data_IF_430018946204
#
_entry.id   IF_430018946204
#
_cell.length_a   1.000
_cell.length_b   1.000
_cell.length_c   1.000
_cell.angle_alpha   90.00
_cell.angle_beta   90.00
_cell.angle_gamma   90.00
#
_symmetry.space_group_name_H-M   'P 1'
#
loop_
_entity.id
_entity.type
_entity.pdbx_description
1 polymer ?
#
# COMPACT_ATOMS: atom_id res chain seq x y z
N UNK A 1 -68.03 -5.30 -24.65
CA UNK A 1 -68.46 -6.54 -24.70
C UNK A 1 -67.98 -7.90 -26.21
N UNK A 2 -67.35 -8.39 -26.12
CA UNK A 2 -66.72 -10.09 -25.46
C UNK A 2 -65.38 -10.33 -25.40
N UNK A 3 -64.88 -10.66 -24.79
CA UNK A 3 -63.48 -11.78 -24.24
C UNK A 3 -62.71 -12.19 -25.27
N UNK A 4 -61.28 -12.34 -24.81
CA UNK A 4 -59.95 -12.70 -25.25
C UNK A 4 -60.47 -14.16 -25.45
N UNK A 5 -59.87 -15.49 -26.51
CA UNK A 5 -59.43 -16.52 -25.77
C UNK A 5 -57.64 -16.86 -25.62
N UNK A 6 -56.96 -16.86 -25.17
CA UNK A 6 -55.24 -17.39 -24.71
C UNK A 6 -55.48 -18.80 -25.38
N UNK A 7 -54.16 -18.76 -26.30
CA UNK A 7 -53.53 -20.58 -26.39
C UNK A 7 -52.23 -20.27 -26.46
N UNK A 8 -51.74 -21.10 -25.71
CA UNK A 8 -50.58 -21.75 -25.14
C UNK A 8 -49.39 -22.46 -26.24
N UNK A 9 -48.78 -22.30 -27.37
CA UNK A 9 -47.38 -22.89 -27.88
C UNK A 9 -46.52 -23.22 -27.41
N UNK A 10 -45.83 -24.64 -27.00
CA UNK A 10 -44.68 -24.92 -26.66
C UNK A 10 -43.74 -25.11 -27.89
N UNK A 11 -42.76 -24.64 -28.31
CA UNK A 11 -41.63 -24.94 -29.50
C UNK A 11 -40.27 -25.25 -28.54
N UNK A 12 -40.09 -26.78 -29.03
CA UNK A 12 -39.01 -27.12 -28.34
C UNK A 12 -37.60 -26.97 -29.49
N UNK A 13 -36.21 -26.20 -28.75
CA UNK A 13 -34.98 -26.31 -29.52
C UNK A 13 -34.77 -27.27 -29.61
N UNK A 14 -34.28 -27.61 -31.02
CA UNK A 14 -33.27 -29.21 -31.82
C UNK A 14 -31.92 -28.50 -31.21
N UNK A 15 -30.90 -29.13 -30.76
CA UNK A 15 -29.73 -29.11 -30.95
C UNK A 15 -29.17 -29.59 -32.26
N UNK A 16 -28.93 -29.02 -32.47
CA UNK A 16 -27.56 -29.01 -34.38
C UNK A 16 -26.68 -29.44 -33.75
N UNK A 17 -25.47 -30.09 -33.65
CA UNK A 17 -24.41 -29.90 -33.30
C UNK A 17 -23.17 -29.81 -34.51
N UNK A 18 -22.63 -28.88 -33.74
CA UNK A 18 -21.28 -27.97 -34.78
C UNK A 18 -20.01 -28.49 -33.57
N UNK A 19 -19.51 -28.54 -34.20
CA UNK A 19 -18.08 -29.33 -34.06
C UNK A 19 -16.91 -27.62 -33.82
N UNK A 20 -16.64 -27.20 -33.02
CA UNK A 20 -15.68 -25.98 -33.03
C UNK A 20 -14.42 -26.26 -32.54
N UNK A 21 -13.41 -26.12 -33.62
CA UNK A 21 -12.08 -26.84 -33.22
C UNK A 21 -11.43 -25.27 -32.89
N UNK A 22 -10.81 -25.70 -31.81
CA UNK A 22 -9.91 -24.91 -30.48
C UNK A 22 -8.73 -25.37 -30.83
N UNK A 23 -7.54 -23.33 -31.72
CA UNK A 23 -6.70 -23.81 -31.69
C UNK A 23 -5.96 -23.39 -30.58
N UNK A 24 -4.34 -23.72 -30.62
CA UNK A 24 -4.00 -23.64 -29.50
C UNK A 24 -3.97 -22.72 -28.64
N UNK A 25 -4.32 -22.16 -27.22
CA UNK A 25 -4.32 -21.37 -26.34
C UNK A 25 -2.91 -21.55 -25.63
N UNK A 26 -2.44 -20.15 -25.63
CA UNK A 26 -1.18 -19.92 -24.74
C UNK A 26 -1.55 -20.72 -24.06
N UNK A 27 -0.98 -21.04 -23.05
CA UNK A 27 -0.69 -21.53 -21.46
C UNK A 27 -0.48 -20.46 -20.95
N UNK A 28 -1.70 -19.65 -19.99
CA UNK A 28 -1.41 -19.06 -19.12
C UNK A 28 -2.22 -19.67 -18.28
N UNK A 29 -1.62 -20.10 -17.08
CA UNK A 29 -2.18 -20.48 -15.58
C UNK A 29 -3.62 -19.89 -15.45
N UNK A 30 -4.81 -20.50 -15.45
CA UNK A 30 -5.85 -20.01 -14.74
C UNK A 30 -5.54 -20.26 -13.00
N UNK A 31 -5.31 -19.17 -12.39
CA UNK A 31 -4.73 -19.39 -10.71
C UNK A 31 -6.20 -19.73 -10.43
N UNK A 32 -6.89 -20.81 -10.18
CA UNK A 32 -8.16 -21.53 -9.61
C UNK A 32 -8.24 -21.10 -8.07
N UNK A 33 -8.66 -19.79 -7.75
CA UNK A 33 -8.71 -19.08 -6.34
C UNK A 33 -9.75 -20.12 -4.98
N UNK A 34 -9.79 -21.30 -5.66
CA UNK A 34 -10.56 -22.22 -4.40
C UNK A 34 -9.50 -23.05 -3.52
N UNK A 35 -8.53 -23.05 -3.51
CA UNK A 35 -7.55 -23.76 -2.80
C UNK A 35 -6.66 -22.45 -1.42
N UNK A 36 -7.88 -22.16 -0.70
CA UNK A 36 -7.38 -21.26 0.49
C UNK A 36 -6.46 -21.82 1.10
N UNK A 37 -5.11 -22.14 1.17
CA UNK A 37 -4.05 -22.61 2.00
C UNK A 37 -4.13 -21.74 3.49
N UNK A 38 -4.52 -23.30 4.34
CA UNK A 38 -4.53 -23.05 5.92
C UNK A 38 -3.68 -22.39 6.52
N UNK A 39 -2.62 -22.00 5.71
CA UNK A 39 -1.69 -20.64 6.00
C UNK A 39 -1.68 -19.79 5.78
N UNK A 40 -2.72 -18.61 6.80
CA UNK A 40 -2.50 -17.22 6.37
C UNK A 40 -1.42 -16.54 6.33
N UNK A 41 -0.37 -16.96 6.48
CA UNK A 41 1.05 -16.25 6.17
C UNK A 41 1.46 -16.44 4.25
N UNK A 42 1.13 -17.80 4.34
CA UNK A 42 1.43 -18.36 2.44
C UNK A 42 0.45 -17.45 1.80
N UNK A 43 -1.16 -17.16 2.43
CA UNK A 43 -2.32 -16.30 1.56
C UNK A 43 -1.54 -15.28 1.76
N UNK A 44 -1.08 -14.61 2.58
CA UNK A 44 -0.43 -13.00 2.30
C UNK A 44 0.43 -13.38 1.47
N UNK A 45 1.49 -13.65 1.35
CA UNK A 45 2.84 -13.98 0.21
C UNK A 45 2.23 -13.85 -1.04
N UNK A 46 1.01 -14.53 -1.36
CA UNK A 46 0.76 -14.57 -2.95
C UNK A 46 0.29 -13.26 -3.21
N UNK A 47 -0.22 -12.38 -2.23
CA UNK A 47 -0.32 -11.29 -2.75
C UNK A 47 0.52 -9.87 -2.11
N UNK A 48 1.51 -10.14 -2.15
CA UNK A 48 2.86 -9.36 -2.18
C UNK A 48 3.36 -9.39 -3.11
N UNK A 49 4.18 -7.86 -3.58
CA UNK A 49 5.17 -7.46 -4.41
C UNK A 49 5.94 -7.44 -4.08
N UNK A 50 7.12 -8.21 -4.30
CA UNK A 50 8.36 -8.00 -3.86
C UNK A 50 9.32 -6.73 -4.85
N UNK A 51 9.25 -6.90 -5.87
CA UNK A 51 9.85 -5.60 -6.38
C UNK A 51 9.32 -4.37 -5.61
N UNK A 52 8.39 -4.21 -5.14
CA UNK A 52 7.61 -2.77 -4.62
C UNK A 52 8.29 -2.45 -3.39
N UNK A 53 8.91 -3.12 -2.57
CA UNK A 53 9.93 -3.36 -1.87
C UNK A 53 11.24 -3.29 -1.18
N UNK A 54 11.93 -4.55 -2.67
CA UNK A 54 13.30 -4.80 -2.27
C UNK A 54 14.11 -3.77 -2.38
N UNK A 55 15.07 -3.72 -2.02
CA UNK A 55 16.38 -3.35 -1.96
C UNK A 55 16.88 -3.27 -3.36
N UNK A 56 16.87 -4.94 -4.32
CA UNK A 56 17.44 -5.15 -5.04
C UNK A 56 16.67 -5.38 -6.27
N UNK A 57 16.43 -4.91 -7.30
CA UNK A 57 16.88 -5.18 -9.02
C UNK A 57 17.89 -4.12 -8.49
N UNK A 58 19.08 -5.59 -9.05
CA UNK A 58 20.73 -5.01 -8.90
C UNK A 58 21.22 -3.96 -9.16
N UNK A 59 22.01 -3.07 -8.00
CA UNK A 59 22.85 -2.14 -8.28
C UNK A 59 22.42 -0.60 -8.58
N UNK A 60 21.73 0.11 -9.28
CA UNK A 60 21.20 0.28 -10.11
C UNK A 60 19.91 1.54 -9.47
N UNK A 61 19.37 0.48 -8.45
CA UNK A 61 18.21 1.86 -8.06
C UNK A 61 18.49 3.22 -7.17
N UNK A 62 17.93 4.36 -7.50
CA UNK A 62 18.49 5.39 -7.45
C UNK A 62 18.26 5.58 -5.80
N UNK A 63 19.62 5.82 -5.48
CA UNK A 63 20.34 6.37 -3.85
C UNK A 63 21.03 7.54 -4.06
N UNK A 64 20.80 8.55 -2.75
CA UNK A 64 21.61 9.35 -3.02
C UNK A 64 23.02 9.27 -2.71
N UNK A 65 23.74 9.70 -3.63
CA UNK A 65 24.72 9.49 -3.92
C UNK A 65 25.62 9.84 -2.31
N UNK A 66 26.54 9.10 -1.71
CA UNK A 66 27.81 9.66 -0.51
C UNK A 66 27.15 11.19 -0.21
N UNK A 67 27.48 11.48 0.84
CA UNK A 67 27.74 13.15 1.31
C UNK A 67 26.51 13.98 0.39
N UNK A 68 25.63 13.47 -0.54
CA UNK A 68 24.84 14.20 -1.02
C UNK A 68 22.92 14.11 -0.10
N UNK A 69 22.39 15.80 -0.29
CA UNK A 69 20.93 15.78 0.47
C UNK A 69 21.34 15.01 2.53
N UNK A 70 22.02 15.32 3.08
CA UNK A 70 22.33 14.64 4.36
C UNK A 70 21.70 15.31 5.26
N UNK A 71 21.93 16.66 5.01
CA UNK A 71 20.94 17.71 5.65
C UNK A 71 19.44 17.25 5.89
N UNK A 72 18.86 17.06 4.51
CA UNK A 72 17.84 16.51 4.22
C UNK A 72 17.37 14.99 5.00
N UNK A 73 18.39 14.49 5.16
CA UNK A 73 17.81 13.20 5.41
C UNK A 73 17.55 13.26 6.87
N UNK A 74 19.38 13.96 6.94
CA UNK A 74 19.12 14.21 9.17
C UNK A 74 18.15 14.31 9.59
N UNK A 75 17.23 15.95 9.00
CA UNK A 75 16.32 16.46 9.41
C UNK A 75 15.33 15.64 9.47
N UNK A 76 14.95 14.42 8.26
CA UNK A 76 14.50 13.71 8.31
C UNK A 76 14.07 12.47 9.17
N UNK A 77 15.44 12.10 9.73
CA UNK A 77 15.28 11.29 10.61
C UNK A 77 15.61 11.90 11.88
N UNK A 78 15.67 12.99 12.31
CA UNK A 78 15.93 13.59 13.45
C UNK A 78 14.19 13.72 13.60
N UNK A 79 13.13 13.94 12.69
CA UNK A 79 11.72 13.72 12.66
C UNK A 79 10.77 12.26 13.29
N UNK A 80 11.58 11.24 12.47
CA UNK A 80 11.44 10.00 12.84
C UNK A 80 11.68 10.06 14.39
N UNK A 81 12.43 10.15 14.85
CA UNK A 81 13.41 10.05 15.94
C UNK A 81 11.90 10.15 17.48
N UNK A 82 11.84 12.12 16.67
CA UNK A 82 10.56 12.75 17.86
C UNK A 82 9.08 12.97 17.20
N UNK A 83 8.67 12.14 16.36
CA UNK A 83 7.37 12.09 15.43
C UNK A 83 6.04 11.83 16.58
N UNK A 84 6.58 10.76 17.22
CA UNK A 84 5.99 9.98 18.42
C UNK A 84 5.75 11.23 19.58
N UNK A 85 6.07 12.03 19.70
CA UNK A 85 6.05 13.20 20.75
C UNK A 85 5.57 14.63 20.13
N UNK A 86 5.43 14.53 18.72
CA UNK A 86 5.06 15.67 17.64
C UNK A 86 3.89 15.57 17.75
N UNK A 87 3.33 16.56 17.12
CA UNK A 87 1.77 17.20 16.15
C UNK A 87 1.52 16.49 15.36
N UNK A 88 3.10 16.44 14.51
CA UNK A 88 2.79 15.96 12.72
C UNK A 88 3.52 14.70 13.15
N UNK A 89 2.40 13.68 12.01
CA UNK A 89 2.48 12.48 11.91
C UNK A 89 2.41 12.30 10.51
N UNK A 90 2.36 13.13 9.33
CA UNK A 90 2.53 13.10 7.93
C UNK A 90 3.34 13.75 7.52
N UNK A 91 4.46 12.97 6.65
CA UNK A 91 5.56 14.21 6.04
C UNK A 91 4.92 13.74 4.38
N UNK A 92 4.93 14.77 3.65
CA UNK A 92 5.11 14.41 2.29
C UNK A 92 5.92 15.38 1.86
N UNK A 93 6.97 14.55 1.24
CA UNK A 93 7.90 14.61 -0.05
C UNK A 93 7.61 15.44 -1.44
N UNK A 94 7.61 16.41 -1.85
CA UNK A 94 6.93 16.82 -3.23
C UNK A 94 8.22 17.36 -3.82
N UNK A 95 7.72 17.18 -5.34
CA UNK A 95 8.49 17.93 -6.19
C UNK A 95 8.63 17.79 -7.78
N UNK A 96 9.25 17.83 -8.56
CA UNK A 96 9.50 17.70 -10.13
C UNK A 96 10.04 16.20 -10.21
N UNK A 97 9.65 15.60 -11.76
CA UNK A 97 10.36 14.27 -11.69
C UNK A 97 12.34 14.31 -11.99
N UNK A 98 12.55 13.60 -11.62
CA UNK A 98 14.46 13.74 -11.02
C UNK A 98 15.01 14.88 -9.82
N UNK A 99 13.36 14.88 -9.25
CA UNK A 99 13.96 15.90 -8.36
C UNK A 99 14.85 14.88 -6.64
N UNK A 100 15.08 13.72 -7.51
CA UNK A 100 15.54 12.91 -6.61
C UNK A 100 14.54 12.11 -5.25
N UNK A 101 13.55 12.40 -4.89
CA UNK A 101 12.32 11.87 -3.91
C UNK A 101 12.77 10.24 -3.72
N UNK A 102 12.74 9.15 -4.78
CA UNK A 102 12.89 8.00 -4.67
C UNK A 102 14.10 7.95 -3.90
N UNK A 103 14.83 8.67 -4.52
CA UNK A 103 16.45 8.21 -3.67
C UNK A 103 16.59 8.78 -2.34
N UNK A 104 15.76 9.76 -1.93
CA UNK A 104 16.16 10.41 -0.52
C UNK A 104 15.15 9.15 0.25
N UNK A 105 14.14 8.62 -0.53
CA UNK A 105 13.08 7.57 0.71
C UNK A 105 13.92 6.61 0.48
N UNK A 106 14.85 5.85 -0.50
CA UNK A 106 15.64 4.86 -0.56
C UNK A 106 16.60 4.80 0.39
N UNK A 107 17.43 5.61 0.86
CA UNK A 107 18.18 6.21 1.58
C UNK A 107 17.60 6.54 3.10
N UNK A 108 16.38 6.65 3.64
CA UNK A 108 16.07 6.96 4.65
C UNK A 108 15.50 5.60 5.23
N UNK A 109 14.78 4.89 4.37
CA UNK A 109 14.69 2.94 4.66
C UNK A 109 15.97 2.91 4.67
N UNK A 110 17.48 2.71 4.28
CA UNK A 110 18.82 2.00 4.76
C UNK A 110 19.34 3.05 6.29
N UNK A 111 18.55 4.16 6.33
CA UNK A 111 19.10 4.84 7.50
C UNK A 111 17.91 4.08 8.80
N UNK A 112 16.91 3.67 8.71
CA UNK A 112 15.55 3.54 9.62
C UNK A 112 16.23 1.91 10.12
N UNK A 113 16.69 1.47 8.76
CA UNK A 113 16.96 -0.30 9.28
C UNK A 113 18.36 -0.33 10.53
N UNK A 114 19.28 0.75 9.97
CA UNK A 114 20.79 0.65 10.84
C UNK A 114 20.29 1.55 11.94
N UNK A 115 19.12 1.51 11.89
CA UNK A 115 19.05 2.30 13.67
C UNK A 115 17.74 1.20 14.14
N UNK A 116 17.37 0.34 13.52
CA UNK A 116 16.56 -0.48 14.02
C UNK A 116 15.32 -0.06 14.42
N UNK A 117 14.69 0.77 13.55
CA UNK A 117 13.27 1.46 13.63
C UNK A 117 12.56 1.25 12.34
N UNK A 118 11.68 0.15 12.62
CA UNK A 118 10.87 -0.31 12.10
C UNK A 118 10.22 0.41 11.09
N UNK A 119 10.18 -0.05 9.73
CA UNK A 119 10.22 0.45 8.70
C UNK A 119 9.17 -0.68 7.90
N UNK A 120 7.85 0.12 6.73
CA UNK A 120 7.63 -1.24 6.02
C UNK A 120 7.24 0.46 4.94
N UNK A 121 7.72 -0.06 3.95
CA UNK A 121 7.42 0.99 2.68
C UNK A 121 6.79 -0.24 1.53
N UNK A 122 6.64 1.09 0.62
CA UNK A 122 5.75 0.34 -0.99
C UNK A 122 6.43 1.36 -1.66
N UNK A 123 7.12 1.32 -3.18
CA UNK A 123 7.44 2.13 -3.94
C UNK A 123 6.66 1.65 -5.24
N UNK A 124 5.48 2.52 -5.61
CA UNK A 124 4.84 2.66 -6.62
C UNK A 124 5.82 2.74 -7.64
N UNK A 125 5.66 1.85 -9.01
CA UNK A 125 6.46 2.17 -10.09
C UNK A 125 5.66 2.21 -11.34
N UNK A 126 5.11 3.02 -12.41
CA UNK A 126 4.44 3.36 -13.20
C UNK A 126 4.56 1.83 -14.37
N UNK A 127 5.75 1.71 -14.96
CA UNK A 127 6.38 0.97 -16.16
C UNK A 127 6.19 -1.04 -15.18
N UNK A 128 6.36 -1.04 -13.47
CA UNK A 128 6.01 -2.36 -13.37
C UNK A 128 4.18 -2.87 -13.04
N UNK A 129 3.44 -3.58 -13.34
CA UNK A 129 2.22 -3.91 -13.43
C UNK A 129 1.79 -4.42 -12.12
N UNK A 130 2.79 -5.45 -11.14
CA UNK A 130 3.28 -5.86 -9.85
C UNK A 130 2.81 -4.22 -9.02
N UNK A 131 3.31 -3.00 -9.26
CA UNK A 131 3.58 -2.36 -8.51
C UNK A 131 3.05 -1.07 -8.49
N UNK A 132 1.92 -1.00 -9.88
CA UNK A 132 1.72 0.24 -9.97
C UNK A 132 0.26 0.55 -10.06
N UNK A 133 -0.51 -0.13 -8.93
CA UNK A 133 -1.80 -0.15 -8.62
C UNK A 133 -1.72 -0.54 -7.10
N UNK A 134 -3.10 -0.35 -6.35
CA UNK A 134 -3.28 -0.36 -4.50
C UNK A 134 -3.15 -2.13 -4.62
N UNK A 135 -3.49 -3.11 -5.14
CA UNK A 135 -4.22 -4.63 -4.95
C UNK A 135 -2.65 -5.15 -3.91
N UNK A 136 -1.59 -4.57 -3.89
CA UNK A 136 -0.86 -5.54 -2.84
C UNK A 136 -0.29 -4.42 -2.56
N UNK A 137 -0.70 -3.25 -1.88
CA UNK A 137 -0.26 -2.40 -1.31
C UNK A 137 -0.10 -2.58 0.22
N UNK A 138 -1.51 -3.02 0.74
CA UNK A 138 -1.57 -3.83 2.33
C UNK A 138 -0.53 -5.18 2.29
N UNK A 139 -1.15 -6.06 1.62
CA UNK A 139 -0.47 -7.41 1.55
C UNK A 139 1.18 -6.68 1.72
N UNK A 140 1.76 -6.35 1.03
CA UNK A 140 3.12 -5.90 1.49
C UNK A 140 3.55 -5.07 2.61
N UNK A 141 2.96 -4.26 2.70
CA UNK A 141 2.95 -3.67 4.43
C UNK A 141 3.07 -4.34 5.79
N UNK A 142 1.95 -5.22 5.52
CA UNK A 142 1.63 -6.23 6.26
C UNK A 142 2.86 -7.43 6.41
N UNK A 143 3.11 -7.83 5.09
CA UNK A 143 4.27 -8.64 5.32
C UNK A 143 5.46 -8.11 5.80
N UNK A 144 5.69 -7.32 5.29
CA UNK A 144 6.73 -6.29 5.96
C UNK A 144 6.62 -5.80 7.63
N UNK A 145 5.82 -5.61 8.27
CA UNK A 145 5.39 -5.59 9.27
C UNK A 145 5.76 -6.84 10.33
N UNK A 146 4.79 -8.15 9.90
CA UNK A 146 4.92 -9.26 10.53
C UNK A 146 6.37 -9.78 10.39
N UNK A 147 7.27 -9.23 9.57
CA UNK A 147 8.75 -9.45 9.31
C UNK A 147 9.66 -9.10 10.74
N UNK A 148 9.01 -7.40 10.81
CA UNK A 148 9.64 -6.84 12.24
C UNK A 148 9.15 -7.07 13.24
N UNK A 149 8.04 -7.61 13.36
CA UNK A 149 7.25 -7.51 14.93
C UNK A 149 6.16 -8.94 14.71
N UNK A 150 7.00 -10.11 14.78
CA UNK A 150 6.41 -11.45 14.97
C UNK A 150 5.30 -11.71 15.05
N UNK A 151 4.80 -10.84 16.43
CA UNK A 151 3.66 -10.66 17.37
C UNK A 151 2.44 -10.69 16.46
N UNK A 152 2.90 -9.83 15.36
CA UNK A 152 1.18 -9.39 14.25
C UNK A 152 0.90 -11.25 13.66
N UNK A 153 1.46 -12.09 13.39
CA UNK A 153 1.39 -13.44 12.73
C UNK A 153 -0.04 -13.61 13.24
N UNK A 154 0.49 -14.12 14.78
CA UNK A 154 -1.09 -14.61 15.55
C UNK A 154 -2.21 -13.54 15.77
N UNK A 155 -2.06 -12.30 15.36
CA UNK A 155 -3.14 -12.11 15.03
C UNK A 155 -3.94 -11.65 13.73
N UNK A 156 -3.06 -11.39 12.42
CA UNK A 156 -3.44 -11.69 11.46
C UNK A 156 -3.42 -12.64 10.48
N UNK A 157 -3.17 -13.86 10.93
CA UNK A 157 -3.35 -15.30 10.28
C UNK A 157 -4.85 -16.14 10.54
N UNK A 158 -4.95 -15.48 11.81
CA UNK A 158 -6.63 -16.13 11.63
C UNK A 158 -7.89 -15.55 10.79
N UNK A 159 -7.19 -13.78 10.72
CA UNK A 159 -8.11 -13.27 9.87
C UNK A 159 -8.15 -13.73 8.75
N UNK A 160 -6.73 -13.89 8.02
CA UNK A 160 -6.93 -14.28 6.77
C UNK A 160 -7.54 -15.90 6.28
N UNK A 161 -7.46 -16.55 7.36
CA UNK A 161 -7.73 -18.19 7.54
C UNK A 161 -9.70 -17.88 7.53
N UNK A 162 -10.10 -17.02 8.16
CA UNK A 162 -11.50 -16.50 7.91
C UNK A 162 -11.86 -16.01 6.81
N UNK A 163 -11.30 -15.40 6.33
CA UNK A 163 -11.54 -14.51 5.16
C UNK A 163 -10.31 -14.33 4.04
N UNK A 164 -10.91 -15.50 3.31
CA UNK A 164 -9.88 -15.76 1.86
C UNK A 164 -10.15 -14.81 0.92
N UNK A 165 -11.24 -13.96 0.89
CA UNK A 165 -11.23 -13.22 -0.34
C UNK A 165 -10.75 -11.45 0.55
N UNK A 166 -10.42 -11.67 1.39
CA UNK A 166 -9.71 -10.31 2.44
C UNK A 166 -8.89 -9.12 1.94
N UNK A 167 -8.49 -9.49 0.30
CA UNK A 167 -7.62 -8.77 -0.93
C UNK A 167 -8.56 -8.23 -1.77
N UNK A 168 -9.97 -9.05 -1.75
CA UNK A 168 -11.29 -8.33 -2.82
C UNK A 168 -12.06 -7.33 -2.43
N UNK A 169 -11.65 -6.91 -0.59
CA UNK A 169 -12.47 -5.83 0.24
C UNK A 169 -11.22 -4.68 0.20
N UNK A 170 -11.93 -3.42 -0.06
CA UNK A 170 -11.98 -2.08 0.00
C UNK A 170 -10.55 -2.23 1.05
N UNK A 171 -9.84 -0.96 0.18
CA UNK A 171 -8.64 -0.35 0.31
C UNK A 171 -8.82 -0.20 2.44
N UNK A 172 -9.41 0.56 2.80
CA UNK A 172 -9.80 0.66 3.99
C UNK A 172 -10.43 -0.29 4.82
N UNK A 173 -10.88 -1.62 4.67
CA UNK A 173 -10.99 -2.65 5.42
C UNK A 173 -9.66 -3.59 5.45
N UNK A 174 -9.00 -3.21 4.45
CA UNK A 174 -7.88 -4.34 4.42
C UNK A 174 -7.23 -3.90 5.01
N UNK A 175 -6.65 -2.09 5.17
CA UNK A 175 -5.51 -1.35 6.26
C UNK A 175 -6.30 -1.86 7.57
N UNK A 176 -7.63 -1.75 7.90
CA UNK A 176 -8.10 -1.71 9.34
C UNK A 176 -7.48 -3.31 10.12
N UNK A 177 -8.06 -4.61 9.11
CA UNK A 177 -8.42 -5.35 9.38
C UNK A 177 -6.90 -6.24 9.57
N UNK A 178 -5.84 -6.13 8.39
CA UNK A 178 -4.43 -6.51 8.45
C UNK A 178 -2.93 -5.54 9.04
N UNK A 179 -3.32 -4.23 9.60
CA UNK A 179 -2.47 -3.31 10.20
C UNK A 179 -2.54 -3.14 10.98
N UNK A 180 -4.13 -1.85 11.01
CA UNK A 180 -3.79 -1.05 12.37
C UNK A 180 -4.74 -1.40 13.14
N UNK A 181 -5.75 -2.08 13.05
CA UNK A 181 -6.65 -3.32 14.49
C UNK A 181 -5.67 -4.05 14.48
N UNK A 182 -4.92 -4.99 14.13
CA UNK A 182 -3.50 -5.89 14.70
C UNK A 182 -2.51 -5.15 15.51
N UNK A 183 -2.43 -4.02 14.88
CA UNK A 183 -1.51 -2.80 15.52
C UNK A 183 -2.04 -2.55 17.03
N UNK A 184 -3.14 -2.10 17.05
CA UNK A 184 -3.67 -1.40 18.18
C UNK A 184 -3.67 -2.15 18.97
N UNK A 185 -4.61 -3.63 18.88
CA UNK A 185 -4.24 -4.54 20.14
C UNK A 185 -2.78 -4.99 20.31
N UNK A 186 -1.77 -5.05 19.67
CA UNK A 186 -0.53 -5.34 20.04
C UNK A 186 0.11 -4.57 21.23
N UNK A 187 -0.46 -2.66 20.70
CA UNK A 187 -0.33 -1.52 21.58
C UNK A 187 -0.43 -1.43 22.57
N UNK A 188 -2.15 -1.70 22.78
CA UNK A 188 -2.85 -2.38 24.43
C UNK A 188 -2.16 -3.14 25.03
N UNK A 189 -1.75 -4.51 24.49
CA UNK A 189 -1.31 -5.33 25.24
C UNK A 189 0.09 -4.95 25.96
N UNK A 190 1.24 -4.68 25.31
CA UNK A 190 2.43 -4.32 24.96
C UNK A 190 2.84 -3.00 24.41
N UNK A 191 2.29 -1.77 25.31
CA UNK A 191 2.84 -0.43 24.54
C UNK A 191 3.95 -0.37 23.38
N UNK A 192 3.92 -0.33 22.23
CA UNK A 192 4.84 0.12 21.11
C UNK A 192 5.51 1.30 21.60
N UNK A 193 6.19 1.36 21.93
CA UNK A 193 7.38 2.77 22.62
C UNK A 193 8.01 3.57 21.14
N UNK A 194 8.10 2.89 20.77
CA UNK A 194 9.07 3.62 18.95
C UNK A 194 8.14 3.57 17.42
N UNK A 195 8.53 4.83 16.94
CA UNK A 195 7.72 4.98 15.74
C UNK A 195 7.92 3.94 14.72
N UNK A 196 6.89 3.72 14.40
CA UNK A 196 6.15 2.64 13.43
C UNK A 196 6.27 3.60 11.80
N UNK A 197 7.30 3.21 10.98
CA UNK A 197 7.25 3.87 9.77
C UNK A 197 6.46 3.52 8.51
N UNK A 198 5.56 4.11 7.89
CA UNK A 198 5.24 3.67 6.40
C UNK A 198 6.10 4.67 5.49
N UNK A 199 6.06 4.20 4.42
CA UNK A 199 7.20 4.94 4.00
C UNK A 199 6.09 4.40 2.04
N UNK A 200 5.65 5.36 1.30
CA UNK A 200 5.06 5.11 0.57
C UNK A 200 5.56 6.10 -0.97
N UNK A 201 6.41 5.70 -1.41
CA UNK A 201 7.21 6.55 -2.79
C UNK A 201 5.88 6.65 -4.38
N UNK A 202 5.98 7.56 -4.33
CA UNK A 202 5.61 7.49 -6.10
C UNK A 202 3.94 7.45 -6.28
N UNK A 203 3.31 7.92 -4.80
CA UNK A 203 1.79 7.79 -5.59
C UNK A 203 1.30 8.45 -6.77
N UNK A 204 1.97 9.52 -7.58
CA UNK A 204 1.41 9.43 -9.00
C UNK A 204 1.57 8.68 -9.96
N UNK A 205 2.75 7.60 -9.13
CA UNK A 205 2.95 6.41 -10.69
C UNK A 205 1.75 5.44 -10.28
N UNK A 206 0.58 5.16 -9.07
CA UNK A 206 -0.30 4.72 -9.04
C UNK A 206 -1.33 4.91 -10.31
N UNK A 207 -1.77 3.90 -10.89
CA UNK A 207 -3.18 3.75 -12.03
C UNK A 207 -4.18 4.22 -11.48
N UNK A 208 -4.44 5.44 -12.19
CA UNK A 208 -5.78 6.01 -11.90
C UNK A 208 -5.56 6.67 -10.60
N UNK A 209 -5.91 8.35 -10.78
CA UNK A 209 -6.36 9.22 -9.83
C UNK A 209 -6.99 8.72 -8.65
N UNK A 210 -8.11 8.47 -8.81
CA UNK A 210 -8.80 8.11 -7.50
C UNK A 210 -8.26 7.02 -6.42
N UNK A 211 -7.30 6.13 -7.32
CA UNK A 211 -6.66 5.13 -6.70
C UNK A 211 -5.83 5.93 -5.67
N UNK A 212 -5.31 6.97 -6.81
CA UNK A 212 -4.27 7.50 -5.64
C UNK A 212 -4.10 8.68 -4.30
N UNK A 213 -5.69 9.33 -4.99
CA UNK A 213 -6.51 9.97 -3.74
C UNK A 213 -6.82 9.29 -2.56
N UNK A 214 -6.99 8.05 -2.99
CA UNK A 214 -7.81 6.57 -2.01
C UNK A 214 -6.62 6.78 -0.88
N UNK A 215 -5.27 5.71 -1.72
CA UNK A 215 -4.28 5.32 -0.82
C UNK A 215 -3.97 6.44 0.09
N UNK A 216 -3.64 7.76 0.10
CA UNK A 216 -3.32 8.56 0.53
C UNK A 216 -4.34 9.41 1.80
N UNK A 217 -5.71 9.20 1.21
CA UNK A 217 -6.86 9.37 2.35
C UNK A 217 -7.01 7.92 3.47
N UNK A 218 -6.90 7.19 2.74
CA UNK A 218 -6.84 5.89 3.57
C UNK A 218 -6.03 5.89 4.73
N UNK A 219 -5.01 6.39 4.51
CA UNK A 219 -3.72 5.57 5.56
C UNK A 219 -3.62 7.47 6.15
N UNK A 220 -3.93 8.46 5.30
CA UNK A 220 -3.85 8.88 6.56
C UNK A 220 -4.87 9.93 7.50
N UNK A 221 -6.25 8.59 7.43
CA UNK A 221 -7.05 8.56 8.30
C UNK A 221 -6.80 7.64 9.39
N UNK A 222 -6.50 7.24 9.35
CA UNK A 222 -5.64 5.99 10.72
C UNK A 222 -4.50 6.78 11.24
N UNK A 223 -3.34 7.53 9.94
CA UNK A 223 -2.93 7.89 11.04
C UNK A 223 -3.15 9.20 12.34
N UNK A 224 -3.73 9.76 11.65
CA UNK A 224 -4.74 10.94 12.34
C UNK A 224 -5.58 10.75 13.33
N UNK A 225 -6.23 8.99 13.74
CA UNK A 225 -6.26 8.67 14.89
C UNK A 225 -5.35 8.35 16.42
N UNK A 226 -4.29 8.83 16.14
CA UNK A 226 -2.89 8.71 16.78
C UNK A 226 -3.08 7.50 17.82
N UNK A 227 -4.27 6.26 17.06
CA UNK A 227 -3.98 5.25 18.44
C UNK A 227 -3.00 4.23 18.47
N UNK A 228 -1.87 4.67 17.93
CA UNK A 228 -0.70 3.65 18.11
C UNK A 228 0.53 4.94 17.04
N UNK A 229 1.77 4.38 17.49
CA UNK A 229 3.02 5.31 17.40
C UNK A 229 3.50 5.09 15.67
N UNK A 230 2.28 5.53 15.01
CA UNK A 230 2.74 4.93 13.38
C UNK A 230 2.51 6.44 12.75
N UNK A 231 3.82 7.47 12.06
CA UNK A 231 3.86 7.79 11.25
C UNK A 231 4.08 7.43 9.77
N UNK A 232 3.65 8.27 8.74
CA UNK A 232 3.85 7.67 7.39
C UNK A 232 4.20 9.08 6.57
N UNK A 233 5.27 8.57 5.71
CA UNK A 233 5.79 9.36 4.60
C UNK A 233 5.33 8.89 3.06
N UNK A 234 5.14 9.92 2.87
CA UNK A 234 4.37 10.10 1.25
C UNK A 234 5.23 10.93 0.19
N UNK A 235 5.98 10.28 -0.86
CA UNK A 235 6.91 10.69 -1.74
C UNK A 235 5.67 10.77 -2.91
N UNK A 236 5.65 12.18 -3.74
CA UNK A 236 4.78 12.33 -4.82
C UNK A 236 5.17 13.29 -5.60
N UNK A 237 4.92 13.74 -6.98
CA UNK A 237 4.65 14.63 -7.29
C UNK A 237 3.42 15.79 -6.89
N UNK A 238 3.07 17.02 -7.27
CA UNK A 238 2.45 17.85 -6.47
C UNK A 238 1.25 18.14 -7.31
N UNK A 239 0.70 17.42 -8.06
CA UNK A 239 -0.46 16.83 -8.87
C UNK A 239 -1.62 17.16 -8.33
N UNK A 240 -2.97 18.10 -8.93
CA UNK A 240 -3.66 18.84 -8.30
C UNK A 240 -4.31 17.83 -7.36
N UNK A 241 -4.99 16.81 -8.61
CA UNK A 241 -5.59 15.38 -7.38
C UNK A 241 -4.87 15.32 -6.05
N UNK A 242 -3.24 15.22 -5.92
CA UNK A 242 -3.01 14.84 -4.87
C UNK A 242 -2.79 15.97 -3.94
N UNK A 243 -2.80 17.27 -4.24
CA UNK A 243 -2.92 17.76 -3.37
C UNK A 243 -4.28 18.15 -2.03
N UNK A 244 -5.54 17.63 -2.81
CA UNK A 244 -6.76 17.33 -2.42
C UNK A 244 -6.79 16.90 -0.89
N UNK A 245 -6.49 15.27 -0.90
CA UNK A 245 -6.57 14.80 0.66
C UNK A 245 -5.05 15.32 1.38
N UNK A 246 -4.23 16.37 0.89
CA UNK A 246 -2.90 16.70 1.91
C UNK A 246 -3.52 17.59 2.38
N UNK A 247 -4.83 18.48 1.89
CA UNK A 247 -5.19 20.13 2.23
C UNK A 247 -6.53 19.81 2.81
N UNK A 248 -7.02 18.56 3.22
CA UNK A 248 -8.03 18.74 4.19
C UNK A 248 -7.57 18.59 5.59
N UNK A 249 -8.63 19.49 6.27
CA UNK A 249 -7.95 19.89 7.74
C UNK A 249 -7.60 18.75 8.71
N UNK A 250 -8.61 18.04 8.05
CA UNK A 250 -7.82 16.71 9.45
C UNK A 250 -6.46 16.40 9.43
N UNK A 251 -5.73 16.32 7.75
CA UNK A 251 -4.37 16.02 7.28
C UNK A 251 -3.58 17.04 7.32
N UNK A 252 -4.13 18.00 7.03
CA UNK A 252 -3.41 19.39 7.32
C UNK A 252 -2.67 19.50 8.68
N UNK A 253 -3.66 19.67 9.38
CA UNK A 253 -3.41 19.51 10.79
C UNK A 253 -2.26 18.71 11.57
N UNK A 254 -1.69 18.02 10.53
CA UNK A 254 -0.98 16.91 11.08
C UNK A 254 0.23 16.69 10.05
N UNK A 255 0.19 17.48 9.23
CA UNK A 255 1.02 16.99 7.92
C UNK A 255 2.49 18.36 8.34
N UNK A 256 3.15 17.33 7.65
CA UNK A 256 4.45 18.65 7.38
C UNK A 256 4.71 18.44 5.52
N UNK A 257 5.29 19.46 5.24
CA UNK A 257 5.78 19.63 3.71
C UNK A 257 7.10 19.49 3.41
N UNK A 258 7.69 19.00 2.82
CA UNK A 258 8.73 19.11 2.55
C UNK A 258 9.27 19.22 0.37
N UNK A 259 8.90 19.90 0.17
CA UNK A 259 9.07 20.62 -1.34
C UNK A 259 10.76 20.15 -1.42
N UNK A 260 10.85 19.76 -2.36
CA UNK A 260 12.15 19.97 -3.12
C UNK A 260 12.58 20.34 -4.28
N UNK A 261 11.89 21.28 -4.91
CA UNK A 261 11.71 22.32 -5.80
C UNK A 261 12.13 22.95 -5.24
N UNK A 262 11.99 23.68 -4.18
CA UNK A 262 12.69 24.68 -3.57
C UNK A 262 13.61 24.68 -2.43
N UNK A 263 14.47 23.42 -2.10
CA UNK A 263 15.65 22.98 -1.53
C UNK A 263 16.86 23.74 -2.27
N UNK A 264 17.16 24.30 -2.73
CA UNK A 264 18.83 24.81 -3.27
C UNK A 264 19.81 23.72 -2.45
N UNK A 265 20.40 23.07 -3.28
CA UNK A 265 21.41 22.29 -2.28
C UNK A 265 22.58 23.20 -2.03
#
# INVERSE_FOLDING_TARGET
MTTIPFSSSTSQMQHTGGVFQVGPSSNQPVHNCYDADKDGFKHLQAHVAPTAYASQQGGDAPKCHPNTRTVILKAMMDWVLVATMGLQWILWINGAAGAGKSAIARSLVDLCVKQQIVIARFFFFRMDPTCNNTKPVVATLAYQLIKSIPALDSIISPIMQSNPLIFNESLETQFELLIFKPLRQLHNESPIEKAIVFLVDGVDECSGENNQVNVIRTISQFVAKKAIPLIVIFSSRAESQLQLPFNSPTVDSILRRLPLDTVRG
#
